data_IF_568406261941
#
_entry.id   IF_568406261941
#
_cell.length_a   1.000
_cell.length_b   1.000
_cell.length_c   1.000
_cell.angle_alpha   90.00
_cell.angle_beta   90.00
_cell.angle_gamma   90.00
#
_symmetry.space_group_name_H-M   'P 1'
#
loop_
_entity.id
_entity.type
_entity.pdbx_description
1 polymer ?
#
# COMPACT_ATOMS: atom_id res chain seq x y z
N UNK A 1 34.23 -14.52 7.27
CA UNK A 1 33.72 -12.98 7.27
C UNK A 1 32.77 -12.95 7.61
N UNK A 2 32.21 -12.02 8.67
CA UNK A 2 31.17 -11.36 8.85
C UNK A 2 30.79 -10.20 9.07
N UNK A 3 29.63 -9.56 8.38
CA UNK A 3 29.74 -7.81 8.26
C UNK A 3 28.07 -7.83 8.86
N UNK A 4 28.36 -7.18 9.71
CA UNK A 4 26.86 -6.30 10.00
C UNK A 4 26.24 -4.92 9.66
N UNK A 5 25.07 -4.57 9.16
CA UNK A 5 24.61 -3.36 8.96
C UNK A 5 23.40 -2.84 9.88
N UNK A 6 23.46 -1.50 10.00
CA UNK A 6 22.16 -1.18 10.44
C UNK A 6 22.55 0.09 9.84
N UNK A 7 20.97 0.68 9.24
CA UNK A 7 20.91 1.59 8.80
C UNK A 7 19.30 2.65 9.34
N UNK A 8 19.33 3.60 9.45
CA UNK A 8 17.91 4.60 9.70
C UNK A 8 18.09 5.69 8.65
N UNK A 9 16.82 6.01 8.43
CA UNK A 9 16.63 7.17 7.33
C UNK A 9 15.34 7.99 7.25
N UNK A 10 15.34 9.28 7.04
CA UNK A 10 14.02 9.85 6.97
C UNK A 10 13.98 10.58 5.49
N UNK A 11 13.14 10.47 5.00
CA UNK A 11 13.16 11.21 3.60
C UNK A 11 11.80 11.82 3.27
N UNK A 12 11.46 12.86 3.43
CA UNK A 12 10.09 13.83 2.56
C UNK A 12 10.39 13.71 1.43
N UNK A 13 8.80 13.67 0.87
CA UNK A 13 8.01 14.13 -0.11
C UNK A 13 6.99 15.36 -0.23
N UNK A 14 7.67 16.40 -1.33
CA UNK A 14 7.07 17.68 -1.06
C UNK A 14 5.47 17.25 -1.39
N UNK A 15 4.70 18.42 -1.48
CA UNK A 15 3.62 19.10 -1.42
C UNK A 15 4.26 19.55 -3.29
N UNK A 16 3.03 18.93 -4.37
CA UNK A 16 3.04 19.88 -5.54
C UNK A 16 2.87 21.38 -5.30
N UNK A 17 3.59 22.47 -6.40
CA UNK A 17 3.37 24.04 -6.35
C UNK A 17 1.59 23.90 -6.18
N UNK A 18 1.39 25.37 -5.11
CA UNK A 18 0.28 25.92 -4.70
C UNK A 18 -0.77 24.92 -4.07
N UNK A 19 -0.17 23.95 -3.69
CA UNK A 19 -1.74 22.93 -2.72
C UNK A 19 -1.52 23.49 -1.42
N UNK A 20 -1.17 24.22 -0.88
CA UNK A 20 -1.33 25.36 -0.24
C UNK A 20 -2.65 26.61 0.26
N UNK A 21 -3.25 26.86 -1.43
CA UNK A 21 -3.71 28.03 -1.35
C UNK A 21 -5.00 27.29 -1.74
N UNK A 22 -6.22 27.71 -1.77
CA UNK A 22 -7.25 27.57 -2.65
C UNK A 22 -7.36 28.93 -3.70
N UNK A 23 -7.20 28.48 -5.05
CA UNK A 23 -7.29 29.09 -6.08
C UNK A 23 -8.53 29.04 -7.18
N UNK A 24 -8.82 29.59 -7.71
CA UNK A 24 -9.59 30.45 -8.51
C UNK A 24 -9.80 29.98 -10.20
N UNK A 25 -10.29 29.29 -10.79
CA UNK A 25 -10.48 29.17 -12.18
C UNK A 25 -11.03 30.21 -12.47
N UNK A 26 -9.96 31.06 -13.41
CA UNK A 26 -10.68 32.05 -14.31
C UNK A 26 -11.66 32.29 -15.34
N UNK A 27 -12.57 32.25 -15.92
CA UNK A 27 -12.99 31.87 -17.27
C UNK A 27 -14.29 32.85 -17.72
N UNK A 28 -14.77 32.46 -18.91
CA UNK A 28 -15.82 33.22 -19.36
C UNK A 28 -17.21 32.44 -19.61
N UNK A 29 -18.38 32.95 -19.12
CA UNK A 29 -19.53 32.29 -19.78
C UNK A 29 -20.27 32.35 -21.13
N UNK A 30 -21.09 32.10 -21.87
CA UNK A 30 -21.28 31.72 -22.99
C UNK A 30 -21.91 33.35 -23.27
N UNK A 31 -22.31 34.57 -22.28
CA UNK A 31 -22.19 35.60 -22.85
C UNK A 31 -20.83 36.73 -22.71
N UNK A 32 -20.34 36.19 -22.70
CA UNK A 32 -18.35 36.74 -22.78
C UNK A 32 -18.27 37.52 -21.46
N UNK A 33 -19.25 37.12 -19.90
CA UNK A 33 -18.76 37.28 -18.46
C UNK A 33 -18.02 36.70 -18.05
N UNK A 34 -16.85 37.55 -17.24
CA UNK A 34 -16.07 37.17 -16.60
C UNK A 34 -16.63 36.00 -15.74
N UNK A 35 -16.00 34.92 -15.23
CA UNK A 35 -16.31 34.10 -14.35
C UNK A 35 -15.21 34.03 -13.87
N UNK A 36 -15.66 33.10 -12.04
CA UNK A 36 -14.66 32.20 -11.03
C UNK A 36 -15.22 31.75 -10.78
N UNK A 37 -14.63 30.43 -10.51
CA UNK A 37 -15.08 29.43 -9.89
C UNK A 37 -13.68 28.71 -8.84
N UNK A 38 -14.33 28.00 -7.82
CA UNK A 38 -13.23 27.80 -6.72
C UNK A 38 -12.57 26.33 -7.56
N UNK A 39 -11.56 26.08 -7.29
CA UNK A 39 -11.46 24.44 -7.11
C UNK A 39 -11.88 23.35 -6.79
N UNK A 40 -11.95 22.26 -6.96
CA UNK A 40 -12.69 20.91 -6.64
C UNK A 40 -11.98 20.55 -4.97
N UNK A 41 -11.08 20.79 -4.80
CA UNK A 41 -10.64 20.28 -3.93
C UNK A 41 -10.16 21.61 -2.87
N UNK A 42 -10.78 21.59 -1.25
CA UNK A 42 -10.54 22.60 -0.32
C UNK A 42 -8.86 22.19 0.39
N UNK A 43 -7.54 22.91 -0.38
CA UNK A 43 -6.61 23.02 0.28
C UNK A 43 -6.23 23.35 2.05
N UNK A 44 -5.38 23.14 3.00
CA UNK A 44 -5.56 23.63 4.16
C UNK A 44 -3.91 23.97 4.13
N UNK A 45 -3.69 25.20 4.63
CA UNK A 45 -2.57 25.39 4.96
C UNK A 45 -1.65 25.03 5.89
N UNK A 46 -2.01 24.33 6.78
CA UNK A 46 -1.32 23.38 7.62
C UNK A 46 -1.14 21.88 7.40
N UNK A 47 -1.20 21.81 5.71
CA UNK A 47 -0.93 20.54 5.03
C UNK A 47 1.09 20.25 5.17
N UNK A 48 1.16 19.77 5.49
CA UNK A 48 2.68 19.11 5.17
C UNK A 48 3.67 18.15 4.44
N UNK A 49 4.72 18.09 3.80
CA UNK A 49 5.06 17.56 3.42
C UNK A 49 5.34 15.30 3.68
N UNK A 50 4.91 14.66 3.03
CA UNK A 50 4.98 13.43 3.14
C UNK A 50 6.31 13.06 4.34
N UNK A 51 6.64 11.89 5.37
CA UNK A 51 7.26 11.65 5.91
C UNK A 51 7.38 10.34 5.92
N UNK A 52 8.63 9.85 5.12
CA UNK A 52 9.08 7.89 5.43
C UNK A 52 10.25 8.05 6.36
N UNK A 53 9.78 7.37 7.21
CA UNK A 53 11.18 6.73 8.21
C UNK A 53 11.40 5.75 7.85
N UNK A 54 12.32 5.23 7.76
CA UNK A 54 13.03 4.22 7.59
C UNK A 54 14.12 3.10 8.45
N UNK A 55 13.99 1.97 8.83
CA UNK A 55 15.10 1.17 9.71
C UNK A 55 15.38 -0.34 8.79
N UNK A 56 16.70 0.10 8.96
CA UNK A 56 17.31 -1.50 8.12
C UNK A 56 18.25 -2.07 8.93
N UNK A 57 18.03 -3.44 9.03
CA UNK A 57 19.21 -4.22 9.91
C UNK A 57 19.57 -5.28 8.88
N UNK A 58 21.08 -6.00 8.11
CA UNK A 58 21.34 -7.03 8.10
C UNK A 58 22.76 -7.10 8.24
N UNK A 59 22.53 -8.39 7.97
CA UNK A 59 23.95 -9.75 8.01
C UNK A 59 24.31 -10.17 6.60
N UNK A 60 25.85 -10.16 6.51
CA UNK A 60 26.46 -10.65 5.68
C UNK A 60 27.67 -11.93 6.28
N UNK A 61 27.45 -13.12 6.22
CA UNK A 61 28.54 -13.84 6.46
C UNK A 61 29.21 -14.68 5.30
N UNK A 62 30.03 -15.08 5.39
CA UNK A 62 30.89 -16.16 4.15
C UNK A 62 31.57 -17.00 4.82
N UNK A 63 31.07 -17.95 4.74
CA UNK A 63 31.91 -19.56 5.44
C UNK A 63 32.68 -20.42 4.33
N UNK A 64 33.89 -21.17 4.75
CA UNK A 64 34.27 -22.40 4.01
C UNK A 64 35.11 -21.45 2.84
N UNK A 65 36.13 -20.69 3.18
CA UNK A 65 36.72 -20.06 2.28
C UNK A 65 35.75 -19.17 1.06
N UNK A 66 34.57 -18.48 1.29
CA UNK A 66 33.88 -17.92 0.66
C UNK A 66 32.80 -18.87 -0.28
N UNK A 67 32.48 -20.17 0.02
CA UNK A 67 32.20 -21.28 -1.04
C UNK A 67 30.54 -21.27 -0.26
N UNK A 68 30.50 -20.76 0.66
CA UNK A 68 29.06 -20.88 1.44
C UNK A 68 29.09 -19.15 2.12
N UNK A 69 27.68 -18.60 1.34
CA UNK A 69 27.35 -16.91 2.04
C UNK A 69 26.10 -16.86 1.81
N UNK A 70 25.59 -16.46 3.20
CA UNK A 70 23.93 -15.93 3.56
C UNK A 70 24.74 -14.10 4.14
N UNK A 71 22.98 -13.89 3.28
CA UNK A 71 22.66 -12.45 3.31
C UNK A 71 21.08 -12.28 3.63
N UNK A 72 21.24 -11.44 4.86
CA UNK A 72 19.75 -11.52 5.86
C UNK A 72 20.06 -9.84 5.67
N UNK A 73 18.32 -9.77 5.54
CA UNK A 73 18.19 -7.91 5.33
C UNK A 73 16.79 -8.01 6.18
N UNK A 74 16.83 -7.40 7.55
CA UNK A 74 15.30 -7.17 7.67
C UNK A 74 15.03 -5.08 7.52
N UNK A 75 14.07 -5.04 7.14
CA UNK A 75 13.26 -3.38 7.10
C UNK A 75 12.00 -3.62 7.50
N UNK A 76 11.74 -2.19 7.76
CA UNK A 76 10.63 -1.56 8.48
C UNK A 76 10.64 -0.31 8.12
N UNK A 77 9.35 0.17 7.28
CA UNK A 77 9.21 1.54 6.84
C UNK A 77 8.29 2.17 7.06
N UNK A 78 7.51 2.78 8.05
CA UNK A 78 6.81 3.93 7.81
C UNK A 78 6.27 4.66 7.14
N UNK A 79 5.41 4.93 6.49
CA UNK A 79 4.78 6.53 5.02
C UNK A 79 3.84 7.16 5.86
N UNK A 80 4.11 8.87 6.94
CA UNK A 80 3.48 8.81 7.87
C UNK A 80 2.63 10.32 6.78
N UNK A 81 1.85 10.82 7.41
CA UNK A 81 1.79 12.14 6.62
C UNK A 81 0.90 11.87 5.63
N UNK A 82 0.50 10.76 5.03
CA UNK A 82 0.17 10.65 3.69
C UNK A 82 -0.52 11.45 3.39
N UNK A 83 -0.49 11.75 1.80
CA UNK A 83 -1.78 13.40 1.11
C UNK A 83 -2.61 12.58 0.89
N UNK A 84 -3.76 12.73 1.52
CA UNK A 84 -5.30 11.94 1.34
C UNK A 84 -6.05 13.47 0.64
N UNK A 85 -6.87 12.91 -0.28
CA UNK A 85 -8.41 13.74 -0.72
C UNK A 85 -9.32 13.17 0.09
N UNK A 86 -9.85 13.52 1.45
CA UNK A 86 -11.07 12.95 1.81
C UNK A 86 -12.09 13.59 1.12
N UNK A 87 -13.20 13.07 1.27
CA UNK A 87 -14.86 13.21 0.78
C UNK A 87 -15.15 14.27 1.37
N UNK A 88 -15.82 15.57 0.80
CA UNK A 88 -16.58 16.38 1.71
C UNK A 88 -18.11 16.35 1.00
N UNK A 89 -19.03 17.03 2.46
CA UNK A 89 -20.40 17.55 1.67
C UNK A 89 -20.49 18.20 0.62
N UNK A 90 -21.27 17.78 -0.25
CA UNK A 90 -21.16 18.85 -1.52
C UNK A 90 -22.07 20.18 -1.56
N UNK A 91 -22.54 20.69 -0.16
CA UNK A 91 -22.88 21.77 0.09
C UNK A 91 -21.50 22.63 1.15
N UNK A 92 -20.64 21.68 1.23
CA UNK A 92 -18.73 22.94 1.19
C UNK A 92 -18.70 23.43 0.62
N UNK A 93 -19.45 23.31 -0.70
CA UNK A 93 -18.40 23.76 -1.90
C UNK A 93 -17.22 23.15 -2.33
N UNK A 94 -17.23 22.39 -2.24
CA UNK A 94 -15.54 21.09 -2.61
C UNK A 94 -15.98 20.00 -2.70
N UNK A 95 -15.48 19.01 -3.55
CA UNK A 95 -15.75 17.84 -3.72
C UNK A 95 -14.82 16.87 -2.88
N UNK A 96 -13.75 17.55 -2.39
CA UNK A 96 -12.75 16.77 -1.14
C UNK A 96 -12.23 17.89 -0.31
N UNK A 97 -10.94 17.46 0.62
CA UNK A 97 -10.20 18.29 1.12
C UNK A 97 -9.15 17.35 1.37
N UNK A 98 -7.78 18.12 1.12
CA UNK A 98 -6.69 17.88 1.47
C UNK A 98 -6.54 17.58 2.61
N UNK A 99 -6.01 16.45 2.86
CA UNK A 99 -4.87 16.63 5.03
C UNK A 99 -3.91 15.82 4.87
N UNK A 100 -3.05 15.75 5.50
CA UNK A 100 -1.99 15.01 5.95
C UNK A 100 -2.83 13.51 6.76
N UNK A 101 -3.27 12.47 6.43
CA UNK A 101 -3.51 11.35 7.36
C UNK A 101 -2.51 10.12 6.94
N UNK A 102 -2.63 9.19 7.97
CA UNK A 102 -2.48 7.83 7.47
C UNK A 102 -0.64 7.63 8.02
N UNK A 103 -1.08 6.30 8.48
CA UNK A 103 0.54 5.71 9.02
C UNK A 103 0.57 4.16 8.32
N UNK A 104 1.33 4.18 6.60
CA UNK A 104 1.11 2.84 6.29
C UNK A 104 2.86 2.27 6.95
N UNK A 105 2.97 1.15 7.38
CA UNK A 105 3.96 0.40 7.53
C UNK A 105 3.86 -1.01 6.65
N UNK A 106 5.54 -1.04 6.18
CA UNK A 106 6.28 -1.78 5.34
C UNK A 106 6.94 -2.57 6.04
N UNK A 107 7.29 -3.82 6.39
CA UNK A 107 7.83 -4.63 7.35
C UNK A 107 8.43 -5.93 6.37
N UNK A 108 9.28 -6.14 6.28
CA UNK A 108 9.42 -7.72 5.19
C UNK A 108 11.39 -7.98 5.72
N UNK A 109 11.79 -9.21 5.42
CA UNK A 109 13.08 -9.82 5.52
C UNK A 109 13.13 -10.30 4.44
N UNK A 110 14.87 -10.52 3.62
CA UNK A 110 15.18 -11.13 2.84
C UNK A 110 16.27 -12.15 3.32
N UNK A 111 16.08 -12.59 2.39
CA UNK A 111 17.20 -13.60 2.56
C UNK A 111 18.23 -13.74 1.57
N UNK A 112 19.31 -14.24 1.34
CA UNK A 112 19.96 -14.76 0.20
C UNK A 112 21.01 -15.81 0.93
N UNK A 113 20.85 -16.71 0.14
CA UNK A 113 22.08 -18.20 0.23
C UNK A 113 22.71 -18.68 -1.15
N UNK A 114 23.88 -18.07 -0.89
CA UNK A 114 24.48 -18.35 -2.19
C UNK A 114 25.97 -19.89 -1.87
N UNK A 115 26.23 -20.58 -2.30
CA UNK A 115 26.87 -21.21 -2.47
C UNK A 115 27.63 -22.30 -3.97
N UNK A 116 28.69 -22.50 -3.54
CA UNK A 116 29.61 -23.29 -4.75
C UNK A 116 29.71 -24.71 -4.22
N UNK A 117 28.50 -25.05 -5.15
CA UNK A 117 28.83 -26.82 -4.61
C UNK A 117 29.76 -27.65 -4.89
N UNK A 118 30.00 -27.02 -6.23
CA UNK A 118 31.30 -27.98 -6.85
C UNK A 118 32.15 -26.75 -7.83
N UNK A 119 33.38 -26.91 -6.81
CA UNK A 119 34.28 -25.93 -7.62
C UNK A 119 35.60 -26.94 -8.15
N UNK A 120 36.05 -27.07 -9.18
CA UNK A 120 37.29 -27.67 -10.32
C UNK A 120 38.36 -27.40 -9.21
N UNK A 121 39.53 -27.77 -9.57
CA UNK A 121 40.76 -26.94 -9.07
C UNK A 121 41.38 -26.92 -10.40
N UNK A 122 40.61 -27.38 -11.50
CA UNK A 122 41.51 -26.86 -12.91
C UNK A 122 40.68 -25.61 -13.32
N UNK A 123 41.01 -25.07 -14.46
CA UNK A 123 40.76 -23.70 -14.53
C UNK A 123 39.79 -24.07 -15.89
N UNK A 124 39.71 -25.30 -16.30
CA UNK A 124 38.61 -25.40 -17.31
C UNK A 124 37.69 -26.43 -16.91
N UNK A 125 37.71 -27.11 -15.83
CA UNK A 125 37.28 -28.17 -14.99
C UNK A 125 35.41 -27.36 -14.68
N UNK A 126 34.35 -28.09 -14.78
CA UNK A 126 33.28 -27.87 -14.36
C UNK A 126 32.71 -27.50 -12.76
N UNK A 127 32.38 -26.14 -12.91
CA UNK A 127 31.94 -25.39 -11.94
C UNK A 127 30.46 -25.56 -11.28
N UNK A 128 29.72 -25.80 -10.34
CA UNK A 128 28.25 -25.45 -10.21
C UNK A 128 28.12 -24.74 -8.67
N UNK A 129 27.12 -23.61 -8.81
CA UNK A 129 27.00 -22.40 -7.89
C UNK A 129 25.52 -22.49 -7.72
N UNK A 130 24.87 -22.40 -6.89
CA UNK A 130 23.45 -22.60 -6.42
C UNK A 130 22.57 -21.05 -5.82
N UNK A 131 22.33 -20.81 -6.31
CA UNK A 131 21.56 -19.67 -5.18
C UNK A 131 19.92 -19.40 -4.98
N UNK A 132 19.47 -19.38 -3.66
CA UNK A 132 18.49 -19.69 -2.94
C UNK A 132 18.30 -17.74 -2.88
N UNK A 133 16.78 -17.57 -3.31
CA UNK A 133 16.06 -16.29 -2.38
C UNK A 133 15.19 -15.91 -1.43
N UNK A 134 14.41 -15.94 -0.33
CA UNK A 134 13.40 -15.61 0.08
C UNK A 134 13.00 -14.15 0.16
N UNK A 135 12.01 -13.91 -0.39
CA UNK A 135 11.18 -12.43 -0.01
C UNK A 135 9.90 -12.02 0.56
N UNK A 136 10.15 -11.56 2.04
CA UNK A 136 8.71 -11.62 2.40
C UNK A 136 8.49 -10.57 3.12
N UNK A 137 7.56 -9.79 2.47
CA UNK A 137 7.00 -8.29 2.68
C UNK A 137 5.40 -8.27 3.71
N UNK A 138 5.31 -7.60 4.15
CA UNK A 138 3.82 -7.55 4.46
C UNK A 138 3.72 -5.46 5.00
N UNK A 139 2.63 -5.32 4.14
CA UNK A 139 1.79 -4.09 4.44
C UNK A 139 0.84 -3.98 5.16
N UNK A 140 0.78 -2.80 6.05
CA UNK A 140 -0.35 -2.76 7.06
C UNK A 140 -0.45 -1.31 6.91
N UNK A 141 -2.03 -0.62 6.82
CA UNK A 141 -2.68 0.21 7.17
C UNK A 141 -2.26 0.40 8.76
N UNK A 142 -1.89 1.03 9.63
CA UNK A 142 -1.37 1.56 11.10
C UNK A 142 -2.54 2.52 11.39
N UNK A 143 -2.65 3.89 10.70
CA UNK A 143 -3.79 4.93 11.10
C UNK A 143 -4.14 4.97 9.78
N UNK A 144 -5.58 5.80 9.89
CA UNK A 144 -5.73 6.76 8.46
C UNK A 144 -6.06 8.06 9.25
N UNK A 145 -6.83 9.27 8.49
CA UNK A 145 -7.40 10.02 9.30
C UNK A 145 -8.41 9.63 10.46
N UNK A 146 -8.43 10.63 11.11
CA UNK A 146 -9.35 10.76 12.76
C UNK A 146 -10.24 10.92 11.84
N UNK A 147 -11.38 9.73 12.45
CA UNK A 147 -12.60 9.22 12.11
C UNK A 147 -13.00 8.67 10.91
N UNK A 148 -11.45 8.66 9.94
CA UNK A 148 -11.66 7.79 8.81
C UNK A 148 -11.40 5.86 9.34
N UNK A 149 -12.18 5.15 8.98
CA UNK A 149 -12.05 3.64 9.43
C UNK A 149 -11.69 2.73 7.80
N UNK A 150 -12.12 3.50 7.07
CA UNK A 150 -11.88 2.94 5.91
C UNK A 150 -11.84 3.92 4.73
N UNK A 151 -10.90 4.17 3.63
CA UNK A 151 -10.59 4.43 2.78
C UNK A 151 -10.81 4.55 1.02
N UNK A 152 -11.36 4.83 0.28
CA UNK A 152 -12.20 4.28 -1.12
C UNK A 152 -10.74 4.71 -1.72
N UNK A 153 -9.75 4.09 -2.16
CA UNK A 153 -8.15 4.19 -3.45
C UNK A 153 -8.57 4.47 -4.36
N UNK A 154 -9.96 3.29 -4.84
CA UNK A 154 -10.74 3.14 -6.47
C UNK A 154 -11.58 2.41 -6.49
N UNK A 155 -12.57 3.13 -6.61
CA UNK A 155 -14.10 2.34 -7.69
C UNK A 155 -13.95 1.88 -8.71
N UNK A 156 -14.52 0.55 -9.65
CA UNK A 156 -14.51 0.04 -10.53
C UNK A 156 -15.47 -0.79 -10.84
N UNK A 157 -16.49 -0.48 -11.07
CA UNK A 157 -17.68 -1.13 -11.39
C UNK A 157 -18.48 -1.30 -9.92
N UNK A 158 -18.32 -3.06 -9.56
CA UNK A 158 -18.87 -3.91 -8.75
C UNK A 158 -17.60 -4.06 -7.85
N UNK A 159 -16.35 -3.55 -8.08
CA UNK A 159 -15.13 -3.88 -7.25
C UNK A 159 -14.36 -2.50 -6.99
N UNK A 160 -14.40 -2.83 -5.31
CA UNK A 160 -13.71 -1.53 -4.96
C UNK A 160 -12.31 -2.13 -4.06
N UNK A 161 -11.66 -0.94 -4.43
CA UNK A 161 -10.05 -0.81 -3.66
C UNK A 161 -10.20 -0.01 -2.54
N UNK A 162 -9.99 -0.89 -1.29
CA UNK A 162 -10.32 -0.27 0.12
C UNK A 162 -8.51 -0.33 0.81
N UNK A 163 -8.51 1.17 1.77
CA UNK A 163 -7.43 0.98 2.53
C UNK A 163 -8.40 0.89 3.83
N UNK A 164 -8.78 -0.15 4.60
CA UNK A 164 -9.04 0.04 5.87
C UNK A 164 -7.99 -0.34 7.27
N UNK A 165 -8.29 0.40 8.24
CA UNK A 165 -7.32 0.77 9.06
C UNK A 165 -7.49 -1.00 9.72
N UNK A 166 -5.85 -1.25 10.43
CA UNK A 166 -5.33 -2.75 10.29
C UNK A 166 -5.66 -3.42 9.35
N UNK A 167 -5.73 -3.24 8.17
CA UNK A 167 -6.01 -4.21 7.31
C UNK A 167 -4.64 -4.08 6.03
N UNK A 168 -4.46 -4.63 4.73
CA UNK A 168 -3.90 -4.30 3.92
C UNK A 168 -3.90 -3.08 3.42
N UNK A 169 -2.92 -2.54 2.17
CA UNK A 169 -3.39 -1.19 1.25
C UNK A 169 -3.51 -1.70 0.55
N UNK A 170 -4.59 -1.66 -0.36
CA UNK A 170 -5.33 -1.89 -1.80
C UNK A 170 -6.09 -3.25 -1.18
N UNK A 171 -6.74 -3.62 -0.23
CA UNK A 171 -7.95 -4.90 -0.30
C UNK A 171 -8.85 -4.29 -1.35
N UNK A 172 -8.98 -5.98 -1.75
CA UNK A 172 -10.22 -5.60 -2.67
C UNK A 172 -11.76 -5.95 -1.73
N UNK A 173 -12.48 -5.22 -2.31
CA UNK A 173 -13.95 -5.67 -1.34
C UNK A 173 -14.62 -5.35 -3.06
N UNK A 174 -15.91 -6.51 -3.02
CA UNK A 174 -16.59 -6.92 -4.25
C UNK A 174 -17.24 -7.62 -3.55
N UNK A 175 -19.14 -7.63 -4.57
CA UNK A 175 -20.28 -8.02 -3.99
C UNK A 175 -20.06 -9.73 -4.33
N UNK A 176 -20.24 -11.01 -3.37
CA UNK A 176 -20.50 -11.90 -3.43
C UNK A 176 -21.59 -12.92 -3.53
N UNK A 177 -21.54 -14.04 -3.94
CA UNK A 177 -23.42 -14.80 -3.63
C UNK A 177 -23.42 -15.69 -2.12
N UNK A 178 -24.12 -14.92 -1.68
CA UNK A 178 -24.61 -15.70 -0.52
C UNK A 178 -24.47 -17.34 -1.00
N UNK A 179 -24.06 -17.90 0.47
CA UNK A 179 -24.07 -19.12 0.60
C UNK A 179 -24.42 -19.78 2.02
N UNK A 180 -24.71 -20.53 1.91
CA UNK A 180 -24.86 -21.52 2.85
C UNK A 180 -23.74 -21.62 4.06
N UNK A 181 -23.28 -21.16 5.09
CA UNK A 181 -22.14 -21.03 5.80
C UNK A 181 -22.32 -22.26 7.38
N UNK A 182 -23.57 -23.18 7.61
CA UNK A 182 -23.89 -23.95 8.19
C UNK A 182 -22.95 -25.70 7.61
N UNK A 183 -22.30 -25.59 8.39
CA UNK A 183 -20.70 -26.69 7.97
C UNK A 183 -21.95 -28.54 8.16
N UNK A 184 -22.66 -28.64 9.06
CA UNK A 184 -23.64 -29.37 9.22
C UNK A 184 -24.76 -29.71 8.31
N UNK A 185 -25.07 -28.83 7.68
CA UNK A 185 -26.14 -28.65 6.56
C UNK A 185 -25.64 -29.46 5.20
N UNK A 186 -26.53 -30.53 4.72
CA UNK A 186 -25.99 -30.85 3.33
C UNK A 186 -26.14 -29.50 2.28
N UNK A 187 -26.21 -28.58 2.45
CA UNK A 187 -26.54 -27.49 1.32
C UNK A 187 -25.12 -26.76 1.87
N UNK A 188 -24.04 -26.86 2.34
CA UNK A 188 -22.64 -26.48 2.81
C UNK A 188 -22.52 -26.18 1.57
N UNK A 189 -21.68 -24.78 1.63
CA UNK A 189 -21.04 -23.79 0.24
C UNK A 189 -21.70 -24.06 -0.84
N UNK A 190 -23.38 -24.19 -0.48
CA UNK A 190 -24.28 -23.72 -1.83
C UNK A 190 -24.81 -22.84 -1.88
N UNK A 191 -24.92 -21.94 -3.50
CA UNK A 191 -25.31 -20.75 -3.34
C UNK A 191 -26.89 -20.77 -3.24
N UNK A 192 -27.40 -19.60 -1.95
CA UNK A 192 -28.64 -19.30 -1.26
C UNK A 192 -29.36 -18.79 -3.10
N UNK A 193 -30.42 -18.92 -3.17
CA UNK A 193 -31.24 -18.55 -4.12
C UNK A 193 -32.51 -18.05 -3.76
N UNK A 194 -32.70 -16.85 -4.52
CA UNK A 194 -34.26 -16.13 -3.43
C UNK A 194 -35.57 -16.61 -4.29
N UNK A 195 -36.48 -15.88 -3.70
CA UNK A 195 -38.08 -16.34 -4.37
C UNK A 195 -38.16 -16.27 -5.66
N UNK A 196 -37.39 -15.45 -6.31
CA UNK A 196 -37.43 -15.39 -7.83
C UNK A 196 -36.33 -16.14 -8.54
N UNK A 197 -35.72 -17.25 -8.11
CA UNK A 197 -34.79 -18.43 -8.63
C UNK A 197 -33.30 -17.33 -8.77
N UNK A 198 -33.35 -16.47 -8.61
CA UNK A 198 -31.80 -15.53 -8.66
C UNK A 198 -30.69 -15.64 -7.43
N UNK A 199 -29.36 -15.75 -7.80
CA UNK A 199 -28.55 -16.01 -6.37
C UNK A 199 -28.74 -14.60 -5.88
N UNK A 200 -28.90 -14.95 -4.24
CA UNK A 200 -28.65 -13.66 -3.35
C UNK A 200 -27.15 -12.96 -3.67
N UNK A 201 -27.21 -11.82 -3.19
CA UNK A 201 -25.86 -10.73 -3.23
C UNK A 201 -25.25 -10.73 -1.72
N UNK A 202 -24.44 -11.05 -1.70
CA UNK A 202 -24.02 -10.17 0.19
C UNK A 202 -24.13 -8.95 0.54
N UNK A 203 -24.83 -8.43 0.76
CA UNK A 203 -24.97 -6.88 0.84
C UNK A 203 -23.73 -6.54 2.31
N UNK A 204 -23.26 -5.45 1.51
CA UNK A 204 -22.03 -4.95 2.33
C UNK A 204 -22.06 -4.56 3.25
#
# INVERSE_FOLDING_TARGET
FAKVRASYAEVGNDLDPYQLYNNYTVGKDENGNTTAAPGQILFDSSVRSELIKSWEAGLDVRFLQNRLGLDFAWYKTNATRQLLNLPLDPFAGYSSRKVNAGNIQNEGLEISLNGAIFQSPDVQGFNWNATAQISLNRNKIIDLSPGVTLYDIKTLDAIQIMAAQGSYYGDIYGQTFLRVTDKDSPHYGKVIVGDDGLPLISAE
#
